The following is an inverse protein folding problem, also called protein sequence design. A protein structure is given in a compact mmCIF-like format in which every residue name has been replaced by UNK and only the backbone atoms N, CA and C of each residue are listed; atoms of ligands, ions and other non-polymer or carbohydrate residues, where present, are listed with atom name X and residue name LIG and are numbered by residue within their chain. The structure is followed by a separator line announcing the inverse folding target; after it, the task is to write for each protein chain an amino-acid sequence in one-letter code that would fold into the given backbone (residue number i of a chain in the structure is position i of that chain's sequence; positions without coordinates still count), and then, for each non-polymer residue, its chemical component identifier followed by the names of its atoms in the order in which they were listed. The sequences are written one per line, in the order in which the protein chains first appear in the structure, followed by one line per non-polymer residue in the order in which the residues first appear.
data_IF_715864197311
#
_entry.id   IF_715864197311
#
_cell.length_a   1.000
_cell.length_b   1.000
_cell.length_c   1.000
_cell.angle_alpha   90.00
_cell.angle_beta   90.00
_cell.angle_gamma   90.00
#
_symmetry.space_group_name_H-M   'P 1'
#
loop_
_entity.id
_entity.type
_entity.pdbx_description
1 polymer ?
#
# COMPACT_ATOMS: atom_id res chain seq x y z
N UNK A 1 34.56 -22.47 14.95
CA UNK A 1 33.41 -21.85 15.52
C UNK A 1 32.15 -22.40 14.92
N UNK A 2 31.56 -23.03 15.62
CA UNK A 2 29.91 -23.07 14.94
C UNK A 2 29.40 -22.14 14.21
N UNK A 3 28.90 -22.14 13.03
CA UNK A 3 28.18 -20.40 12.30
C UNK A 3 27.02 -20.48 12.97
N UNK A 4 26.32 -19.12 13.09
CA UNK A 4 25.38 -19.12 13.90
C UNK A 4 24.24 -18.24 12.98
N UNK A 5 23.25 -19.42 12.86
CA UNK A 5 22.65 -19.31 11.67
C UNK A 5 21.29 -18.42 12.21
N UNK A 6 21.03 -16.82 11.70
CA UNK A 6 20.14 -16.46 11.79
C UNK A 6 19.21 -16.09 11.08
N UNK A 7 17.90 -17.19 12.01
CA UNK A 7 16.36 -17.41 11.35
C UNK A 7 16.00 -16.00 11.38
N UNK A 8 15.51 -14.92 10.61
CA UNK A 8 14.75 -13.98 11.04
C UNK A 8 13.51 -14.15 9.80
N UNK A 9 12.96 -13.69 9.98
CA UNK A 9 10.78 -13.13 9.12
C UNK A 9 11.43 -11.96 8.33
N UNK A 10 11.81 -12.35 6.96
CA UNK A 10 11.73 -11.15 5.50
C UNK A 10 10.29 -10.61 5.77
N UNK A 11 10.88 -9.23 5.93
CA UNK A 11 9.69 -8.55 5.52
C UNK A 11 8.69 -8.53 4.11
N UNK A 12 7.67 -8.37 3.70
CA UNK A 12 7.23 -8.29 2.29
C UNK A 12 7.61 -6.77 1.87
N UNK A 13 7.86 -6.98 0.71
CA UNK A 13 8.10 -5.43 -0.06
C UNK A 13 6.95 -4.69 -0.11
N UNK A 14 5.94 -5.41 0.08
CA UNK A 14 4.53 -4.53 0.17
C UNK A 14 5.03 -3.44 0.63
N UNK A 15 5.44 -2.77 1.88
CA UNK A 15 5.35 -1.71 2.86
C UNK A 15 5.69 -0.52 1.69
N UNK A 16 7.63 -0.64 0.97
CA UNK A 16 7.75 -0.04 0.21
C UNK A 16 7.17 0.43 -1.05
N UNK A 17 6.34 -0.40 -1.27
CA UNK A 17 5.83 -0.17 -3.17
C UNK A 17 4.41 0.38 -2.42
N UNK A 18 3.91 0.11 -1.66
CA UNK A 18 2.27 0.64 -1.28
C UNK A 18 2.29 2.08 -0.34
N UNK A 19 3.08 2.31 0.39
CA UNK A 19 3.18 3.39 1.41
C UNK A 19 4.70 4.12 0.71
N UNK A 20 4.68 5.28 0.25
CA UNK A 20 5.78 5.96 -0.63
C UNK A 20 6.57 6.57 1.14
N UNK A 21 6.81 5.39 1.97
CA UNK A 21 8.32 5.55 2.62
C UNK A 21 8.46 6.90 3.59
N UNK A 22 8.58 7.37 3.17
CA UNK A 22 8.51 8.76 3.96
C UNK A 22 7.64 9.71 4.35
N UNK A 23 7.45 9.82 6.04
CA UNK A 23 5.92 10.24 6.49
C UNK A 23 5.90 11.87 5.69
N UNK A 24 5.27 12.71 5.10
CA UNK A 24 5.00 14.13 4.88
C UNK A 24 4.83 14.77 6.04
N UNK A 25 4.19 14.50 7.02
CA UNK A 25 3.75 14.91 8.26
C UNK A 25 4.63 14.10 9.33
N UNK A 26 5.16 14.67 10.38
CA UNK A 26 6.24 14.13 11.53
C UNK A 26 5.07 14.43 12.85
N UNK A 27 4.62 13.29 13.34
CA UNK A 27 4.07 13.17 14.84
C UNK A 27 4.72 13.84 15.84
N UNK A 28 4.46 14.48 17.28
CA UNK A 28 5.08 14.87 17.86
C UNK A 28 4.70 13.94 19.11
N UNK A 29 6.02 14.00 20.27
CA UNK A 29 5.39 12.54 20.89
C UNK A 29 3.95 12.54 21.59
N UNK A 30 3.40 13.74 21.66
CA UNK A 30 2.12 14.14 23.03
C UNK A 30 0.89 14.01 21.29
N UNK A 31 1.18 13.76 20.41
CA UNK A 31 -0.04 13.34 19.23
C UNK A 31 -0.50 12.40 19.25
N UNK A 32 -1.99 12.24 19.68
CA UNK A 32 -3.18 11.38 19.84
C UNK A 32 -3.76 11.10 18.50
N UNK A 33 -3.58 12.16 17.74
CA UNK A 33 -4.15 12.01 16.40
C UNK A 33 -3.15 13.00 15.18
N UNK A 34 -3.32 12.42 14.03
CA UNK A 34 -2.35 13.07 13.15
C UNK A 34 -3.72 13.75 11.81
N UNK A 35 -3.75 15.02 11.51
CA UNK A 35 -4.70 15.98 10.97
C UNK A 35 -4.03 15.97 9.53
N UNK A 36 -4.66 15.90 8.33
CA UNK A 36 -4.83 16.35 6.87
C UNK A 36 -5.80 17.55 6.93
N UNK A 37 -5.27 18.34 5.91
CA UNK A 37 -6.61 19.47 5.58
C UNK A 37 -6.60 18.70 3.87
N UNK A 38 -8.20 18.54 3.81
CA UNK A 38 -8.05 18.07 2.43
C UNK A 38 -8.87 19.52 1.86
N UNK A 39 -9.04 19.81 0.75
CA UNK A 39 -9.96 20.77 0.16
C UNK A 39 -10.38 20.53 -1.01
N UNK A 40 -11.92 20.22 -0.90
CA UNK A 40 -12.35 20.15 -2.29
C UNK A 40 -13.22 21.56 -2.94
N UNK A 41 -12.39 22.10 -4.39
CA UNK A 41 -12.63 22.75 -4.57
C UNK A 41 -13.62 22.32 -6.32
N UNK A 42 -14.61 22.86 -6.12
CA UNK A 42 -15.85 22.88 -7.56
C UNK A 42 -15.92 23.56 -8.08
N UNK A 43 -15.92 24.23 -9.23
CA UNK A 43 -16.14 25.37 -10.55
C UNK A 43 -16.85 24.54 -11.15
N UNK A 44 -17.85 25.51 -11.62
CA UNK A 44 -19.04 25.26 -13.04
C UNK A 44 -18.98 26.59 -13.56
N UNK A 45 -18.66 26.60 -14.92
CA UNK A 45 -18.48 27.97 -15.91
C UNK A 45 -19.76 27.53 -17.02
N UNK A 46 -20.61 28.66 -17.58
CA UNK A 46 -21.22 28.51 -17.71
C UNK A 46 -21.33 29.82 -19.08
N UNK A 47 -20.99 29.04 -20.41
CA UNK A 47 -21.10 30.18 -21.57
C UNK A 47 -22.03 31.00 -21.61
N UNK A 48 -22.04 32.32 -21.32
CA UNK A 48 -23.62 33.08 -21.10
C UNK A 48 -23.13 34.45 -22.31
N UNK A 49 -23.75 34.67 -23.09
CA UNK A 49 -24.20 35.89 -24.10
C UNK A 49 -24.55 37.15 -23.44
N UNK A 50 -25.02 37.23 -22.44
CA UNK A 50 -25.88 38.50 -21.43
C UNK A 50 -25.17 38.70 -20.06
N UNK A 51 -24.93 39.51 -19.81
CA UNK A 51 -24.82 39.51 -18.08
C UNK A 51 -25.99 39.96 -17.45
N UNK A 52 -25.68 38.52 -16.80
CA UNK A 52 -27.07 38.11 -16.03
C UNK A 52 -26.19 38.10 -15.08
N UNK A 53 -27.40 37.83 -13.67
CA UNK A 53 -27.14 37.79 -12.01
C UNK A 53 -26.90 36.44 -11.77
N UNK A 54 -27.12 35.31 -12.42
CA UNK A 54 -26.98 33.93 -12.10
C UNK A 54 -25.51 33.44 -12.74
N UNK A 55 -24.55 34.05 -12.49
CA UNK A 55 -23.27 33.58 -12.57
C UNK A 55 -22.73 32.51 -11.71
N UNK A 56 -22.28 31.43 -12.23
CA UNK A 56 -21.89 29.90 -11.36
C UNK A 56 -20.97 30.68 -10.44
N UNK A 57 -20.85 29.90 -9.36
CA UNK A 57 -20.11 30.46 -8.04
C UNK A 57 -18.45 29.24 -8.37
N UNK A 58 -17.89 29.48 -7.76
CA UNK A 58 -16.68 28.68 -7.16
C UNK A 58 -17.25 28.40 -5.39
N UNK A 59 -17.17 27.23 -5.69
CA UNK A 59 -17.58 26.94 -3.88
C UNK A 59 -16.14 25.65 -3.36
N UNK A 60 -15.17 26.35 -2.29
CA UNK A 60 -14.38 25.68 -1.96
C UNK A 60 -14.97 25.00 -0.57
N UNK A 61 -14.83 23.83 -0.16
CA UNK A 61 -15.34 22.73 0.82
C UNK A 61 -13.75 22.47 1.70
N UNK A 62 -13.58 22.79 2.48
CA UNK A 62 -12.49 22.59 3.48
C UNK A 62 -12.77 21.86 4.24
N UNK A 63 -12.45 20.24 4.63
CA UNK A 63 -12.33 19.33 5.28
C UNK A 63 -10.92 18.97 6.03
N UNK A 64 -11.10 18.34 7.87
CA UNK A 64 -9.89 18.13 7.98
C UNK A 64 -10.28 16.71 8.43
N UNK A 65 -9.32 15.32 7.80
CA UNK A 65 -9.29 14.24 8.09
C UNK A 65 -8.34 13.55 9.05
N UNK A 66 -8.57 13.45 9.97
CA UNK A 66 -7.76 12.43 11.29
C UNK A 66 -7.53 11.20 10.79
N UNK A 67 -6.39 10.45 11.59
CA UNK A 67 -6.34 9.46 11.82
C UNK A 67 -5.58 9.62 13.17
N UNK A 68 -6.24 8.40 14.22
CA UNK A 68 -5.19 8.43 15.39
C UNK A 68 -3.56 7.70 15.41
N UNK A 69 -2.67 7.69 16.17
CA UNK A 69 -1.56 7.59 16.59
C UNK A 69 -1.40 6.46 17.71
N UNK A 70 -0.76 5.10 17.64
CA UNK A 70 -0.08 4.39 18.23
C UNK A 70 0.86 4.31 18.93
N UNK A 71 1.33 4.00 19.96
CA UNK A 71 2.50 3.96 20.73
C UNK A 71 3.06 2.61 20.79
N UNK A 72 3.99 1.78 19.47
CA UNK A 72 4.53 0.71 19.69
C UNK A 72 5.49 0.51 20.61
N UNK A 73 5.45 -0.87 21.06
CA UNK A 73 6.24 -1.11 22.52
C UNK A 73 7.10 -2.46 22.57
N UNK A 74 8.07 -2.66 22.63
CA UNK A 74 8.69 -3.92 22.18
C UNK A 74 9.80 -3.69 23.63
N UNK A 75 10.12 -5.02 24.55
CA UNK A 75 10.97 -4.95 25.75
C UNK A 75 11.67 -6.04 25.44
N UNK A 76 13.26 -6.12 25.38
CA UNK A 76 14.14 -7.21 26.08
C UNK A 76 14.46 -6.71 27.45
N UNK A 77 15.06 -8.03 28.10
CA UNK A 77 15.65 -7.67 29.61
C UNK A 77 16.73 -8.83 29.07
N UNK A 78 17.89 -8.39 29.62
CA UNK A 78 19.14 -9.73 29.70
C UNK A 78 20.04 -9.01 31.36
N UNK A 79 21.16 -9.61 31.29
CA UNK A 79 21.43 -9.92 32.54
C UNK A 79 23.32 -10.25 32.22
N UNK A 80 24.30 -9.66 33.55
CA UNK A 80 25.48 -9.88 32.62
C UNK A 80 25.76 -11.58 32.65
N UNK A 81 25.31 -12.55 33.08
CA UNK A 81 25.21 -14.12 33.02
C UNK A 81 25.14 -14.18 31.40
N UNK A 82 23.66 -14.28 30.80
CA UNK A 82 23.19 -13.98 29.71
C UNK A 82 24.42 -13.33 28.79
N UNK A 83 24.74 -12.59 28.96
CA UNK A 83 25.72 -11.51 28.19
C UNK A 83 26.75 -12.08 27.82
N UNK A 84 27.55 -12.97 29.33
CA UNK A 84 29.17 -13.33 29.33
C UNK A 84 28.79 -14.86 27.99
N UNK A 85 27.64 -15.71 28.35
CA UNK A 85 27.16 -16.94 28.18
C UNK A 85 27.32 -16.51 26.21
N UNK A 86 26.65 -15.52 26.05
CA UNK A 86 26.50 -15.29 24.58
C UNK A 86 27.59 -15.23 23.83
N UNK A 87 28.42 -14.00 24.77
CA UNK A 87 30.01 -13.77 24.67
C UNK A 87 30.85 -14.80 24.22
N UNK A 88 30.58 -16.64 24.76
CA UNK A 88 31.23 -17.51 24.59
C UNK A 88 31.32 -18.31 23.07
N UNK A 89 29.74 -17.43 22.66
CA UNK A 89 29.69 -17.90 21.24
C UNK A 89 30.15 -16.97 19.99
N UNK A 90 31.12 -15.69 20.40
CA UNK A 90 31.38 -15.17 19.42
C UNK A 90 30.42 -14.07 18.80
N UNK A 91 28.76 -14.25 19.68
CA UNK A 91 27.69 -13.06 19.73
C UNK A 91 27.59 -12.41 20.94
N UNK A 92 27.20 -11.29 20.04
CA UNK A 92 26.47 -10.07 21.04
C UNK A 92 24.70 -10.32 21.28
N UNK A 93 24.89 -10.80 22.50
CA UNK A 93 23.02 -11.12 23.13
C UNK A 93 22.45 -9.53 22.91
N UNK A 94 23.18 -8.21 23.35
CA UNK A 94 22.46 -6.63 23.14
C UNK A 94 22.32 -6.58 21.71
N UNK A 95 23.42 -6.70 20.82
CA UNK A 95 22.75 -6.22 19.18
C UNK A 95 21.47 -7.36 18.90
N UNK A 96 21.77 -8.22 19.09
CA UNK A 96 20.68 -9.40 18.37
C UNK A 96 19.11 -9.39 18.90
N UNK A 97 19.24 -8.82 20.51
CA UNK A 97 18.04 -8.49 20.56
C UNK A 97 17.29 -7.16 19.99
N UNK A 98 18.56 -5.49 20.32
CA UNK A 98 18.11 -4.45 19.60
C UNK A 98 17.51 -4.88 17.86
N UNK A 99 18.39 -5.85 17.53
CA UNK A 99 17.36 -6.32 15.86
C UNK A 99 16.42 -7.25 15.63
N UNK A 100 16.06 -7.96 16.99
CA UNK A 100 14.88 -8.39 17.37
C UNK A 100 13.54 -7.85 17.62
N UNK A 101 13.85 -6.23 18.60
CA UNK A 101 13.27 -5.52 19.10
C UNK A 101 12.65 -4.64 17.38
N UNK A 102 13.84 -3.48 16.70
CA UNK A 102 13.28 -3.64 15.71
C UNK A 102 12.64 -3.98 14.74
N UNK A 103 12.86 -5.49 14.68
CA UNK A 103 12.41 -6.25 13.41
C UNK A 103 10.70 -6.77 13.75
N UNK A 104 10.53 -6.72 15.51
CA UNK A 104 9.24 -7.20 15.54
C UNK A 104 8.23 -5.08 15.64
N UNK A 105 8.99 -3.89 15.39
CA UNK A 105 8.46 -2.93 15.50
C UNK A 105 7.69 -2.65 13.96
N UNK A 106 8.80 -2.89 13.30
CA UNK A 106 8.92 -2.56 11.63
C UNK A 106 7.56 -3.45 11.17
N UNK A 107 7.58 -5.32 11.52
CA UNK A 107 6.71 -6.32 11.21
C UNK A 107 5.59 -5.38 11.82
N UNK A 108 5.42 -4.86 12.81
CA UNK A 108 4.01 -4.43 13.05
C UNK A 108 3.73 -3.41 12.29
N UNK A 109 4.61 -2.37 12.13
CA UNK A 109 4.27 -1.23 11.21
C UNK A 109 3.61 -1.76 9.77
N UNK A 110 4.54 -2.79 9.23
CA UNK A 110 3.95 -3.25 7.46
C UNK A 110 2.08 -4.44 8.05
N UNK A 111 2.26 -4.62 8.83
CA UNK A 111 1.07 -5.20 9.44
C UNK A 111 -0.30 -4.06 9.34
N UNK A 112 0.07 -2.82 10.27
CA UNK A 112 -0.48 -2.04 10.73
C UNK A 112 -0.99 -1.50 9.10
N UNK A 113 -0.18 -1.07 8.27
CA UNK A 113 -0.06 -0.51 6.81
C UNK A 113 -1.66 -1.34 6.14
N UNK A 114 -1.26 -2.76 6.23
CA UNK A 114 -2.25 -3.45 5.11
C UNK A 114 -3.95 -3.84 6.02
N UNK A 115 -3.90 -3.55 7.73
CA UNK A 115 -5.21 -4.05 8.18
C UNK A 115 -5.38 -2.92 9.66
N UNK A 116 -4.58 -1.81 9.48
CA UNK A 116 -4.47 -1.21 10.88
C UNK A 116 -4.48 -1.99 12.12
N UNK A 117 -4.57 -1.33 13.18
CA UNK A 117 -4.61 -1.20 14.35
C UNK A 117 -6.28 -1.56 14.83
N UNK A 118 -7.45 -0.26 14.29
CA UNK A 118 -8.31 -0.91 14.38
C UNK A 118 -9.46 -0.93 13.37
N UNK A 119 -9.37 -1.73 12.59
CA UNK A 119 -10.48 -2.22 11.22
C UNK A 119 -11.87 -1.44 10.98
N UNK A 120 -12.28 -1.34 12.27
CA UNK A 120 -13.77 -1.02 12.14
C UNK A 120 -13.58 0.83 12.38
N UNK A 121 -12.35 1.53 12.04
CA UNK A 121 -12.39 2.80 12.10
C UNK A 121 -12.04 2.90 11.01
N UNK A 122 -11.49 1.98 9.65
CA UNK A 122 -11.30 2.15 8.40
C UNK A 122 -9.86 2.39 8.26
N UNK A 123 -9.11 1.81 9.27
CA UNK A 123 -7.64 2.16 9.32
C UNK A 123 -6.91 0.62 8.42
N UNK A 124 -5.74 0.61 7.90
CA UNK A 124 -5.53 0.43 7.06
C UNK A 124 -5.83 0.16 5.50
N UNK A 125 -5.10 -0.49 4.26
CA UNK A 125 -5.14 -0.46 3.16
C UNK A 125 -6.76 -1.27 2.73
N UNK A 126 -6.87 -2.37 2.98
CA UNK A 126 -7.57 -3.57 2.76
C UNK A 126 -9.09 -3.24 3.74
N UNK A 127 -9.47 -2.07 4.45
CA UNK A 127 -10.34 -1.58 5.25
C UNK A 127 -10.60 -0.50 4.94
N UNK A 128 -9.98 0.57 4.19
CA UNK A 128 -10.19 2.12 3.95
C UNK A 128 -11.58 2.41 3.55
N UNK A 129 -12.13 3.24 3.54
CA UNK A 129 -13.18 3.78 3.39
C UNK A 129 -12.74 4.34 2.41
N UNK A 130 -14.23 3.76 1.83
CA UNK A 130 -14.26 4.88 -0.15
C UNK A 130 -13.45 4.33 -0.82
N UNK A 131 -12.25 2.92 -0.85
CA UNK A 131 -12.00 2.41 -1.66
C UNK A 131 -12.92 1.54 -2.28
N UNK A 132 -12.53 1.66 -3.70
CA UNK A 132 -13.43 0.22 -4.26
C UNK A 132 -13.50 -1.20 -4.19
N UNK A 133 -14.49 -1.87 -3.94
CA UNK A 133 -14.18 -3.49 -3.53
C UNK A 133 -15.03 -4.29 -4.71
N UNK A 134 -14.36 -4.99 -4.92
CA UNK A 134 -14.60 -5.59 -6.62
C UNK A 134 -14.84 -7.06 -6.42
N UNK A 135 -15.54 -8.04 -6.71
CA UNK A 135 -15.22 -9.53 -6.83
C UNK A 135 -15.29 -9.77 -7.73
N UNK A 136 -14.14 -10.72 -8.24
CA UNK A 136 -13.87 -11.56 -10.00
C UNK A 136 -15.28 -12.10 -10.16
N UNK A 137 -15.79 -11.15 -11.40
CA UNK A 137 -17.03 -11.99 -11.94
C UNK A 137 -17.02 -13.49 -12.23
N UNK A 138 -17.94 -14.23 -12.46
CA UNK A 138 -17.57 -15.50 -13.50
C UNK A 138 -17.65 -15.48 -14.68
N UNK A 139 -16.48 -16.22 -15.22
CA UNK A 139 -16.15 -16.23 -16.84
C UNK A 139 -17.32 -16.71 -17.61
N UNK A 140 -16.52 -16.79 -19.07
CA UNK A 140 -17.62 -16.99 -20.25
C UNK A 140 -17.95 -18.70 -19.31
N UNK A 141 -17.53 -19.36 -18.58
CA UNK A 141 -18.01 -20.60 -18.82
C UNK A 141 -18.30 -20.88 -17.43
N UNK A 142 -18.89 -19.99 -16.75
CA UNK A 142 -19.70 -19.85 -14.96
C UNK A 142 -18.23 -19.98 -14.21
N UNK A 143 -17.23 -20.32 -14.26
CA UNK A 143 -15.98 -20.15 -13.25
C UNK A 143 -15.83 -18.78 -12.49
N UNK A 144 -15.74 -19.22 -11.38
CA UNK A 144 -15.33 -17.93 -10.34
C UNK A 144 -13.93 -18.10 -9.39
N UNK A 145 -13.00 -19.50 -9.86
CA UNK A 145 -11.74 -19.16 -9.16
C UNK A 145 -10.94 -19.12 -10.24
N UNK A 146 -9.37 -18.45 -9.43
CA UNK A 146 -8.28 -18.16 -10.42
C UNK A 146 -8.17 -18.85 -11.00
N UNK A 147 -7.81 -20.45 -10.71
CA UNK A 147 -7.00 -21.90 -11.12
C UNK A 147 -7.77 -21.79 -12.49
N UNK A 148 -9.40 -21.74 -12.28
CA UNK A 148 -10.00 -22.17 -13.45
C UNK A 148 -10.71 -21.58 -14.42
N UNK A 149 -10.25 -20.06 -14.52
CA UNK A 149 -10.60 -18.93 -15.12
C UNK A 149 -9.91 -18.95 -16.24
N UNK A 150 -11.29 -18.47 -17.36
CA UNK A 150 -10.30 -18.03 -18.73
C UNK A 150 -8.98 -16.90 -18.47
N UNK A 151 -7.81 -17.29 -19.38
CA UNK A 151 -7.12 -16.29 -19.20
C UNK A 151 -6.85 -14.99 -19.59
N UNK A 152 -7.54 -15.37 -20.49
CA UNK A 152 -7.83 -13.55 -21.85
C UNK A 152 -8.68 -13.16 -20.93
N UNK A 153 -9.91 -13.40 -20.68
CA UNK A 153 -10.88 -12.66 -19.81
C UNK A 153 -10.12 -12.32 -18.33
N UNK A 154 -9.48 -12.98 -17.95
CA UNK A 154 -8.36 -12.49 -16.64
C UNK A 154 -7.85 -11.09 -16.50
N UNK A 155 -7.07 -11.46 -18.18
CA UNK A 155 -6.31 -10.28 -18.33
C UNK A 155 -7.17 -9.02 -18.64
N UNK A 156 -7.67 -8.92 -19.42
CA UNK A 156 -9.49 -7.85 -19.85
C UNK A 156 -10.29 -7.30 -18.45
N UNK A 157 -10.00 -8.51 -17.57
CA UNK A 157 -10.60 -7.94 -16.57
C UNK A 157 -10.13 -6.99 -14.91
N UNK A 158 -8.51 -7.27 -15.36
CA UNK A 158 -7.34 -6.64 -14.60
C UNK A 158 -6.99 -5.38 -15.48
N UNK A 159 -7.26 -5.49 -16.76
CA UNK A 159 -7.13 -4.11 -17.24
C UNK A 159 -8.17 -3.23 -17.21
N UNK A 160 -9.26 -4.03 -17.33
CA UNK A 160 -10.69 -3.02 -16.78
C UNK A 160 -10.67 -1.89 -15.38
N UNK A 161 -9.98 -3.17 -14.57
CA UNK A 161 -9.45 -2.26 -13.10
C UNK A 161 -9.03 -1.14 -12.99
N UNK A 162 -7.53 -1.76 -13.44
CA UNK A 162 -6.80 -0.48 -13.97
C UNK A 162 -7.43 0.97 -14.46
N UNK A 163 -7.25 0.77 -15.37
CA UNK A 163 -8.40 1.91 -16.28
C UNK A 163 -9.32 2.76 -15.63
N UNK A 164 -10.46 2.05 -14.61
CA UNK A 164 -11.40 2.44 -14.08
C UNK A 164 -10.49 2.79 -13.00
N UNK A 165 -9.71 2.70 -12.12
CA UNK A 165 -8.96 3.32 -11.26
C UNK A 165 -7.73 4.06 -11.73
N UNK A 166 -7.39 4.55 -13.03
CA UNK A 166 -6.54 5.55 -13.61
C UNK A 166 -7.97 6.72 -13.95
N UNK A 167 -9.30 6.29 -14.36
CA UNK A 167 -10.24 7.68 -14.42
C UNK A 167 -10.48 7.70 -13.31
N UNK A 168 -10.70 7.24 -11.94
CA UNK A 168 -11.02 7.71 -10.99
C UNK A 168 -10.45 8.65 -10.39
N UNK A 169 -8.52 8.66 -10.71
CA UNK A 169 -7.68 9.42 -9.78
C UNK A 169 -7.26 10.09 -11.10
N UNK A 170 -8.21 10.64 -11.92
CA UNK A 170 -7.69 11.57 -13.37
C UNK A 170 -6.48 11.97 -14.43
N UNK A 171 -5.87 9.93 -14.06
CA UNK A 171 -4.58 9.38 -14.62
C UNK A 171 -4.60 9.55 -15.82
N UNK A 172 -6.02 9.19 -16.38
CA UNK A 172 -6.22 9.16 -18.07
C UNK A 172 -5.38 9.76 -19.26
N UNK A 173 -4.32 8.78 -20.41
CA UNK A 173 -3.35 9.22 -20.83
C UNK A 173 -2.36 10.04 -20.20
N UNK A 174 -2.15 9.56 -18.82
CA UNK A 174 -0.41 10.08 -18.24
C UNK A 174 -0.25 8.56 -17.44
N UNK A 175 1.39 8.66 -17.76
CA UNK A 175 2.26 7.19 -17.35
C UNK A 175 1.72 7.42 -15.87
N UNK A 176 1.59 6.52 -15.47
CA UNK A 176 1.01 5.95 -14.06
C UNK A 176 2.44 4.93 -13.91
N UNK A 177 2.42 4.75 -11.86
CA UNK A 177 2.96 3.57 -11.68
C UNK A 177 2.23 2.91 -10.85
N UNK A 178 1.54 1.73 -11.27
CA UNK A 178 0.48 0.99 -10.46
C UNK A 178 1.45 -0.41 -9.69
N UNK A 179 0.94 -0.72 -8.18
CA UNK A 179 1.10 -1.78 -7.63
C UNK A 179 0.11 -2.55 -7.55
N UNK A 180 0.28 -4.02 -7.75
CA UNK A 180 -0.45 -5.19 -7.85
C UNK A 180 0.14 -5.77 -7.04
N UNK A 181 -0.72 -6.19 -5.50
CA UNK A 181 -0.17 -6.49 -4.12
C UNK A 181 -1.40 -7.72 -3.89
N UNK A 182 -0.75 -9.09 -3.69
CA UNK A 182 -1.56 -10.14 -3.31
C UNK A 182 -1.10 -11.33 -2.81
N UNK A 183 -1.96 -12.17 -2.54
CA UNK A 183 -1.14 -13.60 -2.40
C UNK A 183 -0.23 -14.12 -3.39
N UNK A 184 1.35 -14.84 -2.80
CA UNK A 184 1.93 -15.31 -4.42
C UNK A 184 0.83 -16.54 -4.92
N UNK A 185 0.34 -17.36 -4.44
CA UNK A 185 -0.70 -18.12 -5.27
C UNK A 185 -1.80 -17.91 -5.97
N UNK A 186 -1.95 -16.60 -5.70
CA UNK A 186 -3.12 -16.25 -6.94
C UNK A 186 -2.28 -15.07 -8.12
N UNK A 187 -1.25 -14.26 -7.41
CA UNK A 187 -0.33 -13.67 -8.21
C UNK A 187 0.16 -14.58 -9.30
N UNK A 188 0.93 -15.73 -8.63
CA UNK A 188 1.78 -16.78 -9.31
C UNK A 188 0.88 -17.44 -10.33
N UNK A 189 -0.54 -17.80 -10.13
CA UNK A 189 -0.79 -18.39 -11.34
C UNK A 189 -1.41 -17.60 -12.61
N UNK A 190 -1.08 -15.93 -12.10
CA UNK A 190 -1.01 -15.11 -13.29
C UNK A 190 -0.02 -15.44 -14.36
N UNK A 191 0.97 -15.66 -13.51
CA UNK A 191 2.69 -16.26 -14.93
C UNK A 191 2.59 -17.60 -15.24
N UNK A 192 1.67 -18.42 -14.35
CA UNK A 192 2.31 -19.58 -14.60
C UNK A 192 0.92 -20.08 -15.96
N UNK A 193 -0.27 -19.08 -16.08
CA UNK A 193 -1.46 -19.53 -16.70
C UNK A 193 -0.74 -18.85 -18.44
N UNK A 194 -0.94 -19.86 -19.33
CA UNK A 194 -0.76 -18.77 -20.24
C UNK A 194 -2.37 -18.25 -21.11
N UNK A 195 -2.03 -17.12 -21.68
CA UNK A 195 -2.57 -17.08 -22.54
C UNK A 195 -2.46 -17.60 -24.07
N UNK A 196 -3.61 -18.72 -24.45
CA UNK A 196 -3.67 -19.61 -25.69
C UNK A 196 -3.83 -17.62 -26.78
N UNK A 197 -3.47 -17.53 -27.79
CA UNK A 197 -4.30 -16.96 -28.64
C UNK A 197 -5.02 -17.43 -29.57
N UNK A 198 -5.99 -17.48 -29.36
CA UNK A 198 -7.12 -18.29 -30.48
C UNK A 198 -7.69 -17.22 -31.80
N UNK A 199 -7.11 -15.98 -31.89
CA UNK A 199 -7.29 -15.19 -32.83
C UNK A 199 -6.53 -15.08 -33.92
N UNK A 200 -6.52 -14.94 -34.90
CA UNK A 200 -5.58 -15.10 -36.43
C UNK A 200 -4.72 -13.61 -36.19
N UNK A 201 -4.78 -13.32 -35.29
CA UNK A 201 -3.22 -12.19 -34.83
C UNK A 201 -1.83 -12.84 -34.12
N UNK A 202 -1.43 -14.12 -34.91
CA UNK A 202 -0.17 -14.33 -34.36
C UNK A 202 0.70 -13.67 -34.32
N UNK A 203 1.31 -13.00 -33.27
CA UNK A 203 2.24 -12.18 -32.90
C UNK A 203 3.74 -13.10 -34.04
N UNK A 204 4.41 -11.88 -35.00
CA UNK A 204 5.88 -12.53 -35.36
C UNK A 204 6.51 -13.40 -34.39
N UNK A 205 6.44 -14.82 -33.90
CA UNK A 205 7.04 -15.33 -33.39
C UNK A 205 6.34 -16.84 -32.36
N UNK A 206 5.18 -16.54 -32.89
CA UNK A 206 4.01 -17.64 -32.15
C UNK A 206 4.47 -18.04 -30.38
N UNK A 207 4.83 -17.02 -29.88
CA UNK A 207 4.96 -17.28 -28.01
C UNK A 207 3.54 -17.50 -27.54
N UNK A 208 3.10 -18.20 -26.77
CA UNK A 208 2.30 -17.86 -25.66
C UNK A 208 2.40 -17.42 -24.86
N UNK A 209 1.53 -16.01 -23.80
CA UNK A 209 2.46 -15.13 -23.40
C UNK A 209 1.61 -15.15 -22.19
N UNK A 210 2.10 -15.03 -20.56
CA UNK A 210 1.25 -15.48 -19.04
C UNK A 210 0.55 -14.12 -19.37
N UNK A 211 -0.51 -14.53 -18.47
CA UNK A 211 -1.58 -13.25 -18.42
C UNK A 211 -1.17 -12.00 -17.96
N UNK A 212 0.16 -11.98 -16.91
CA UNK A 212 0.86 -11.12 -16.25
C UNK A 212 1.64 -10.37 -17.57
N UNK A 213 2.33 -11.09 -19.08
CA UNK A 213 3.05 -10.32 -19.63
C UNK A 213 2.04 -9.80 -20.59
N UNK A 214 1.15 -9.52 -20.86
CA UNK A 214 0.04 -9.63 -21.48
C UNK A 214 -0.44 -8.27 -20.74
N UNK A 215 -0.83 -7.85 -19.67
CA UNK A 215 -1.00 -6.90 -19.03
C UNK A 215 0.44 -6.12 -18.73
N UNK A 216 1.45 -6.62 -19.13
CA UNK A 216 2.34 -5.61 -18.75
C UNK A 216 2.37 -5.02 -19.73
N UNK A 217 2.47 -5.92 -21.11
CA UNK A 217 2.56 -5.39 -22.77
C UNK A 217 2.04 -4.37 -23.19
N UNK A 218 0.55 -4.07 -22.49
CA UNK A 218 -0.56 -3.44 -22.66
C UNK A 218 -0.55 -2.18 -22.33
N UNK A 219 0.09 -1.86 -20.81
CA UNK A 219 0.29 -1.16 -19.47
C UNK A 219 1.90 -0.27 -20.51
N UNK A 220 2.83 -0.95 -20.75
CA UNK A 220 4.04 -0.37 -21.55
C UNK A 220 3.56 0.22 -22.47
N UNK A 221 3.24 -0.30 -23.64
CA UNK A 221 2.71 1.12 -24.74
C UNK A 221 2.08 2.28 -24.00
N UNK A 222 1.45 2.28 -22.61
CA UNK A 222 0.76 3.12 -22.18
C UNK A 222 1.99 4.01 -21.22
N UNK A 223 2.85 3.70 -21.39
CA UNK A 223 4.41 4.33 -20.98
C UNK A 223 4.17 4.21 -18.90
N UNK A 224 3.00 3.19 -18.53
CA UNK A 224 2.98 2.83 -17.43
C UNK A 224 3.59 1.70 -16.77
N UNK A 225 4.36 1.97 -15.95
CA UNK A 225 4.76 1.13 -14.92
C UNK A 225 3.71 0.21 -13.78
N UNK A 226 4.11 -1.24 -13.83
CA UNK A 226 3.86 -2.08 -12.82
C UNK A 226 4.59 -2.69 -11.81
N UNK A 227 3.85 -2.85 -10.91
CA UNK A 227 4.90 -3.63 -9.74
C UNK A 227 4.39 -4.57 -8.92
N UNK A 228 4.99 -5.84 -9.47
CA UNK A 228 3.66 -7.46 -8.46
C UNK A 228 4.63 -7.39 -7.27
N UNK A 229 3.76 -7.22 -6.38
CA UNK A 229 4.21 -7.46 -4.58
C UNK A 229 3.30 -8.59 -3.56
N UNK A 230 4.12 -9.81 -3.70
CA UNK A 230 3.70 -10.66 -3.01
C UNK A 230 3.39 -10.46 -1.21
N UNK A 231 2.30 -10.78 -1.09
CA UNK A 231 2.02 -10.80 0.27
C UNK A 231 1.11 -11.28 0.87
N UNK A 232 1.44 -12.61 1.16
CA UNK A 232 0.42 -14.12 1.68
C UNK A 232 -0.21 -14.04 2.79
N UNK A 233 0.01 -12.91 3.71
CA UNK A 233 -1.37 -12.40 4.83
C UNK A 233 -2.04 -11.98 4.38
N UNK A 234 -2.23 -11.49 3.24
CA UNK A 234 -3.83 -11.16 2.42
C UNK A 234 -4.62 -12.22 1.72
N UNK A 235 -4.22 -14.01 2.24
CA UNK A 235 -5.08 -15.25 2.13
C UNK A 235 -6.18 -15.03 3.24
N UNK A 236 -7.43 -15.04 2.58
CA UNK A 236 -8.54 -15.01 3.29
C UNK A 236 -9.24 -13.54 3.62
N UNK A 237 -8.33 -12.54 3.31
CA UNK A 237 -8.57 -11.18 3.76
C UNK A 237 -9.57 -10.60 2.86
N UNK A 238 -10.30 -10.83 1.76
CA UNK A 238 -11.43 -10.82 0.83
C UNK A 238 -12.68 -10.70 1.22
N UNK A 239 -13.19 -10.25 0.24
CA UNK A 239 -14.67 -10.26 0.59
C UNK A 239 -15.19 -12.22 0.71
N UNK A 240 -15.85 -12.43 2.01
CA UNK A 240 -16.76 -13.67 1.62
C UNK A 240 -15.02 -14.84 1.95
N UNK A 241 -13.96 -14.64 2.78
CA UNK A 241 -12.92 -15.18 3.19
C UNK A 241 -12.24 -15.62 2.08
N UNK A 242 -12.63 -15.10 0.54
CA UNK A 242 -11.68 -14.59 -0.35
C UNK A 242 -10.41 -14.52 -0.07
N UNK A 243 -9.00 -14.56 -0.81
CA UNK A 243 -7.93 -13.72 -1.58
C UNK A 243 -8.13 -12.45 -1.57
N UNK A 244 -7.48 -11.27 -1.28
CA UNK A 244 -7.67 -9.94 -1.34
C UNK A 244 -6.04 -9.52 -2.47
N UNK A 245 -6.76 -8.63 -3.22
CA UNK A 245 -5.77 -8.45 -3.99
C UNK A 245 -6.15 -6.91 -4.47
N UNK A 246 -4.88 -6.39 -3.93
CA UNK A 246 -4.74 -4.66 -3.89
C UNK A 246 -4.00 -4.33 -5.10
N UNK A 247 -4.99 -3.37 -6.15
CA UNK A 247 -4.51 -2.57 -6.96
C UNK A 247 -4.35 -1.27 -6.52
N UNK A 248 -3.46 -0.38 -6.60
CA UNK A 248 -3.11 0.88 -6.21
C UNK A 248 -2.39 2.50 -7.04
N UNK A 249 -2.08 3.38 -7.06
CA UNK A 249 -1.68 3.64 -8.00
C UNK A 249 -0.85 4.51 -6.74
N UNK A 250 0.55 4.31 -5.65
CA UNK A 250 0.99 4.87 -5.26
C UNK A 250 1.16 6.09 -5.11
N UNK A 251 1.14 6.99 -6.26
CA UNK A 251 1.30 8.50 -6.02
C UNK A 251 0.86 8.93 -7.20
N UNK A 252 -0.24 10.21 -7.22
CA UNK A 252 -1.26 10.62 -8.24
C UNK A 252 0.01 11.52 -8.60
N UNK A 253 -0.22 11.78 -9.58
CA UNK A 253 1.19 12.84 -10.17
C UNK A 253 0.03 14.05 -10.64
N UNK A 254 0.62 14.93 -10.36
CA UNK A 254 -0.22 16.38 -10.56
C UNK A 254 -1.04 16.23 -11.92
N UNK A 255 -1.54 16.82 -12.47
CA UNK A 255 -2.14 17.27 -13.75
C UNK A 255 -0.90 18.57 -14.47
N UNK A 256 -0.32 18.36 -15.45
CA UNK A 256 0.66 18.65 -16.03
C UNK A 256 -0.18 19.52 -16.92
N UNK A 257 -1.08 20.69 -16.17
CA UNK A 257 -1.91 21.57 -17.36
C UNK A 257 -1.33 22.30 -17.99
N UNK A 258 -1.73 22.27 -19.37
CA UNK A 258 -1.25 23.74 -19.88
C UNK A 258 -2.00 24.95 -19.36
N UNK A 259 -2.89 25.23 -18.62
CA UNK A 259 -3.44 26.45 -18.06
C UNK A 259 -4.13 26.02 -16.47
N UNK A 260 -3.52 25.95 -16.26
CA UNK A 260 -3.46 25.71 -14.81
C UNK A 260 -1.68 26.71 -13.59
N UNK A 261 -1.30 27.13 -13.57
CA UNK A 261 0.03 27.79 -12.76
C UNK A 261 -0.21 26.62 -11.41
N UNK A 262 1.04 25.62 -12.00
CA UNK A 262 1.32 24.40 -11.22
C UNK A 262 2.20 25.25 -9.63
N UNK A 263 2.51 26.25 -9.59
CA UNK A 263 3.00 27.09 -8.30
C UNK A 263 1.95 27.29 -7.28
N UNK A 264 0.81 27.50 -7.91
CA UNK A 264 -0.61 27.86 -7.36
C UNK A 264 -1.55 26.93 -6.47
N UNK A 265 -1.17 26.21 -8.07
CA UNK A 265 -1.93 24.76 -7.24
C UNK A 265 -0.70 24.61 -6.16
N UNK A 266 0.10 23.88 -6.38
CA UNK A 266 1.76 23.65 -4.88
C UNK A 266 1.17 24.32 -3.76
N UNK A 267 0.40 25.78 -3.78
CA UNK A 267 0.74 26.27 -2.52
C UNK A 267 -0.58 25.71 -1.90
N UNK A 268 -1.93 25.33 -2.83
CA UNK A 268 -2.76 24.81 -1.46
C UNK A 268 -2.51 23.38 -1.81
N UNK A 269 -2.04 22.69 -2.40
CA UNK A 269 -1.50 21.12 -2.49
C UNK A 269 -0.24 20.68 -2.18
N UNK A 270 0.54 21.24 -0.63
CA UNK A 270 1.58 20.79 -0.91
C UNK A 270 2.02 19.37 -0.21
N UNK A 271 2.17 18.58 -1.65
CA UNK A 271 2.67 17.51 -1.79
C UNK A 271 1.94 16.23 -0.99
N UNK A 272 0.78 16.04 -0.90
CA UNK A 272 0.27 14.96 -0.72
C UNK A 272 -0.81 14.02 -1.88
N UNK A 273 0.34 13.32 -2.82
CA UNK A 273 0.19 12.88 -3.83
C UNK A 273 0.10 11.39 -3.46
N UNK A 274 0.17 10.69 -2.65
CA UNK A 274 0.51 9.57 -2.04
C UNK A 274 -0.74 9.34 -1.90
N UNK A 275 -1.28 7.83 -2.59
CA UNK A 275 -2.30 7.22 -2.02
C UNK A 275 -2.54 6.59 -0.74
N UNK A 276 -1.40 6.35 0.08
CA UNK A 276 -1.73 5.98 1.54
C UNK A 276 -0.30 6.58 1.77
N UNK A 277 -0.74 6.64 3.05
CA UNK A 277 0.10 6.93 4.22
C UNK A 277 0.44 6.32 5.32
N UNK A 278 1.88 6.38 6.22
CA UNK A 278 1.84 5.74 7.81
C UNK A 278 2.81 7.10 8.21
N UNK A 279 2.23 7.38 9.20
CA UNK A 279 3.39 8.64 9.52
C UNK A 279 4.13 8.34 11.38
N UNK A 280 4.93 8.82 10.87
CA UNK A 280 5.90 8.09 12.83
C UNK A 280 6.44 9.86 13.03
N UNK A 281 7.05 9.68 14.16
CA UNK A 281 7.44 10.63 15.19
C UNK A 281 8.85 10.42 14.74
N UNK A 282 9.17 9.47 14.95
CA UNK A 282 10.89 9.10 15.00
C UNK A 282 11.48 8.79 12.88
N UNK A 283 12.37 8.98 13.16
CA UNK A 283 13.32 7.80 11.73
C UNK A 283 13.55 6.76 12.46
N UNK A 284 13.79 6.20 13.44
CA UNK A 284 14.08 5.09 14.21
C UNK A 284 13.32 5.06 15.37
N UNK A 285 13.05 3.47 16.28
CA UNK A 285 12.84 3.56 17.31
C UNK A 285 13.67 3.50 18.78
N UNK A 286 12.97 4.58 19.55
CA UNK A 286 14.17 4.83 20.54
C UNK A 286 14.10 4.10 21.74
N UNK A 287 15.23 3.71 21.92
CA UNK A 287 15.58 2.74 22.95
C UNK A 287 15.41 3.87 24.12
N UNK A 288 14.95 2.65 25.51
CA UNK A 288 15.38 3.16 26.90
C UNK A 288 16.32 2.51 27.86
N UNK A 289 16.95 2.15 28.16
CA UNK A 289 17.46 1.37 29.08
C UNK A 289 17.49 1.86 30.16
N UNK A 290 16.91 0.92 31.70
CA UNK A 290 16.51 0.94 32.59
C UNK A 290 17.38 -0.15 34.05
N UNK A 291 18.29 0.23 34.50
CA UNK A 291 19.17 -0.78 35.07
C UNK A 291 18.02 -1.21 36.32
N UNK A 292 17.95 -3.11 36.13
CA UNK A 292 17.50 -3.68 37.13
C UNK A 292 18.22 -4.03 38.32
N UNK A 293 17.55 -3.90 39.68
CA UNK A 293 18.19 -4.42 40.82
C UNK A 293 18.44 -5.81 40.44
N UNK A 294 19.74 -6.19 40.68
CA UNK A 294 20.88 -7.28 40.51
C UNK A 294 21.50 -7.25 38.94
N UNK A 295 21.71 -6.39 38.56
CA UNK A 295 22.64 -6.26 37.48
C UNK A 295 21.84 -6.57 36.20
N UNK A 296 20.73 -6.52 36.10
CA UNK A 296 20.13 -7.15 34.71
C UNK A 296 19.59 -5.56 34.62
N UNK A 297 19.39 -5.10 32.96
CA UNK A 297 19.10 -4.36 31.89
C UNK A 297 17.89 -4.98 31.73
N UNK A 298 16.71 -3.71 31.53
CA UNK A 298 15.71 -3.20 31.04
C UNK A 298 15.49 -2.49 29.44
N UNK A 299 15.81 -2.77 28.69
CA UNK A 299 15.37 -2.25 27.57
C UNK A 299 14.12 -2.01 26.74
N UNK A 300 13.43 -1.51 27.09
CA UNK A 300 12.41 -0.71 26.22
C UNK A 300 12.58 -0.08 24.78
N UNK A 301 12.04 -0.58 23.82
CA UNK A 301 12.36 0.00 22.27
C UNK A 301 10.84 0.31 22.24
N UNK A 302 10.38 1.65 22.13
CA UNK A 302 9.84 2.68 21.72
C UNK A 302 9.28 3.18 20.23
N UNK A 303 8.16 3.42 19.47
CA UNK A 303 7.71 3.52 18.32
C UNK A 303 6.55 4.44 18.32
N UNK A 304 6.06 5.65 18.19
CA UNK A 304 4.91 6.51 17.72
C UNK A 304 4.80 6.29 16.60
N UNK A 305 3.35 5.50 16.05
CA UNK A 305 3.42 6.05 14.57
C UNK A 305 1.58 5.98 14.20
N UNK A 306 1.11 5.98 13.38
CA UNK A 306 -0.49 5.78 13.04
C UNK A 306 -0.26 4.44 11.99
N UNK A 307 -1.32 4.44 12.14
CA UNK A 307 -1.56 2.59 11.11
C UNK A 307 -1.72 2.85 9.69
N UNK A 308 -1.47 2.19 9.08
CA UNK A 308 -1.44 2.60 7.47
C UNK A 308 -2.94 3.34 6.96
N UNK A 309 -2.97 4.72 6.21
CA UNK A 309 -3.73 5.67 5.91
C UNK A 309 -4.24 5.65 4.62
N UNK A 310 -5.32 4.95 3.90
CA UNK A 310 -5.63 5.33 2.77
C UNK A 310 -6.03 6.87 2.66
N UNK A 311 -5.57 8.17 1.85
CA UNK A 311 -5.73 8.68 2.51
C UNK A 311 -6.45 9.40 0.86
N UNK A 312 -6.27 8.59 -0.25
CA UNK A 312 -6.80 8.85 -1.19
C UNK A 312 -7.07 7.72 -1.93
N UNK A 313 -8.90 7.26 -1.17
CA UNK A 313 -9.72 6.14 -1.63
C UNK A 313 -9.74 6.03 -3.07
N UNK A 314 -9.92 6.74 -3.85
CA UNK A 314 -10.20 6.94 -5.68
C UNK A 314 -8.96 5.80 -6.04
N UNK A 315 -7.72 5.77 -5.47
CA UNK A 315 -6.20 5.42 -5.96
C UNK A 315 -6.35 4.05 -5.53
N UNK A 316 -7.25 3.53 -4.88
CA UNK A 316 -7.38 2.03 -4.66
C UNK A 316 -8.56 1.41 -4.84
N UNK A 317 -8.39 -0.04 -5.41
CA UNK A 317 -9.13 -0.69 -5.55
C UNK A 317 -8.84 -2.44 -4.97
N UNK A 318 -9.93 -3.18 -4.21
CA UNK A 318 -9.48 -4.44 -3.69
C UNK A 318 -10.46 -5.30 -4.09
N UNK A 319 -9.68 -6.31 -4.84
CA UNK A 319 -10.72 -7.42 -5.52
C UNK A 319 -10.51 -8.71 -4.78
N UNK A 320 -11.36 -9.13 -4.46
CA UNK A 320 -11.59 -10.56 -4.13
C UNK A 320 -12.06 -11.33 -5.14
N UNK A 321 -10.74 -12.03 -4.79
CA UNK A 321 -10.31 -13.64 -6.01
C UNK A 321 -10.41 -14.95 -4.79
N UNK A 322 -11.65 -16.04 -5.31
CA UNK A 322 -11.05 -16.99 -4.82
C UNK A 322 -10.24 -18.26 -5.86
N UNK A 323 -9.24 -19.06 -4.90
CA UNK A 323 -8.26 -19.55 -5.48
C UNK A 323 -8.48 -20.79 -6.25
N UNK A 324 -9.23 -21.55 -5.44
CA UNK A 324 -10.33 -22.81 -5.72
C UNK A 324 -11.53 -23.21 -5.12
#
# INVERSE_FOLDING_TARGET
MPEVLLQYQQASGAFDTLATGNPMVRLGEGDLYAYIKAFDIRTKVTAAQAAGNMLPSVTVNARMISTPSYLLRVRAEYDHHDTAAFGQWGASLVEAQRLGMRQGIFQQLRNSLLYGFNPANGEGLVNTNGATAVSLPPDSNGNTTVVTYDNGQMAVFLLTQISALKTRCMQLGMPARITICGPQRTLGAFEYQNIVQLTQFQRAGGGTLPTAGVVKDILDLNGDEIDWVYDDTLIGKGAGATDAVIINIPEIKKPSAHRIDTNEFAKLSPGLEACALMLCDMAAPREIPTPLAGGAVDVVSELRATSGWGVRPEALTIVSMQYS
#
